data_IF_495141783377
#
_entry.id   IF_495141783377
#
_cell.length_a   1.000
_cell.length_b   1.000
_cell.length_c   1.000
_cell.angle_alpha   90.00
_cell.angle_beta   90.00
_cell.angle_gamma   90.00
#
_symmetry.space_group_name_H-M   'P 1'
#
loop_
_entity.id
_entity.type
_entity.pdbx_description
1 polymer ?
#
# COMPACT_ATOMS: atom_id res chain seq x y z
N UNK A 1 -62.47 -18.93 -33.44
CA UNK A 1 -62.77 -20.27 -33.43
C UNK A 1 -61.14 -21.04 -34.33
N UNK A 2 -60.95 -21.75 -33.53
CA UNK A 2 -60.02 -22.66 -33.20
C UNK A 2 -58.27 -22.38 -33.15
N UNK A 3 -57.97 -22.58 -31.86
CA UNK A 3 -56.79 -23.24 -31.51
C UNK A 3 -55.78 -24.08 -32.32
N UNK A 4 -54.65 -23.91 -32.26
CA UNK A 4 -53.96 -25.11 -32.50
C UNK A 4 -52.43 -25.31 -31.33
N UNK A 5 -52.71 -26.06 -30.31
CA UNK A 5 -51.63 -26.26 -29.24
C UNK A 5 -50.25 -27.27 -30.09
N UNK A 6 -48.75 -27.03 -29.56
CA UNK A 6 -48.12 -28.02 -29.29
C UNK A 6 -46.65 -27.20 -29.15
N UNK A 7 -46.44 -26.92 -27.89
CA UNK A 7 -45.12 -27.18 -26.85
C UNK A 7 -43.85 -27.35 -27.68
N UNK A 8 -43.67 -26.77 -26.57
CA UNK A 8 -41.67 -27.05 -26.04
C UNK A 8 -41.52 -26.38 -25.34
N UNK A 9 -41.17 -26.85 -23.70
CA UNK A 9 -40.80 -26.83 -22.35
C UNK A 9 -39.08 -25.75 -22.42
N UNK A 10 -38.97 -25.16 -21.39
CA UNK A 10 -37.98 -24.82 -20.56
C UNK A 10 -37.11 -23.88 -21.38
N UNK A 11 -36.74 -22.86 -20.24
CA UNK A 11 -36.08 -22.66 -19.31
C UNK A 11 -36.49 -21.16 -18.63
N UNK A 12 -37.14 -21.12 -17.65
CA UNK A 12 -36.48 -19.98 -16.44
C UNK A 12 -34.82 -19.89 -16.37
N UNK A 13 -34.13 -18.87 -17.13
CA UNK A 13 -32.93 -18.65 -16.68
C UNK A 13 -33.22 -17.44 -14.95
N UNK A 14 -33.15 -17.95 -13.99
CA UNK A 14 -33.12 -17.11 -12.65
C UNK A 14 -31.37 -16.50 -12.60
N UNK A 15 -31.43 -15.78 -13.73
CA UNK A 15 -30.30 -14.69 -13.16
C UNK A 15 -29.57 -14.48 -11.72
N UNK A 16 -29.49 -15.59 -11.34
CA UNK A 16 -28.39 -15.36 -9.79
C UNK A 16 -27.23 -14.02 -10.40
N UNK A 17 -28.00 -12.73 -10.05
CA UNK A 17 -26.15 -11.52 -9.40
C UNK A 17 -25.85 -12.19 -8.62
N UNK A 18 -24.69 -13.00 -8.96
CA UNK A 18 -23.23 -13.43 -8.48
C UNK A 18 -22.74 -12.03 -7.95
N UNK A 19 -23.39 -11.09 -7.34
CA UNK A 19 -22.01 -10.21 -6.51
C UNK A 19 -20.47 -10.56 -6.55
N UNK A 20 -19.56 -9.89 -7.41
CA UNK A 20 -18.50 -10.23 -7.13
C UNK A 20 -18.04 -9.82 -5.67
N UNK A 21 -18.11 -10.60 -4.52
CA UNK A 21 -17.80 -10.59 -3.59
C UNK A 21 -15.74 -10.15 -3.67
N UNK A 22 -16.12 -8.75 -3.85
CA UNK A 22 -14.74 -8.18 -3.54
C UNK A 22 -14.18 -8.78 -1.96
N UNK A 23 -13.89 -9.96 -1.77
CA UNK A 23 -12.96 -9.67 -0.58
C UNK A 23 -11.59 -8.70 -0.63
N UNK A 24 -11.97 -7.62 -0.12
CA UNK A 24 -10.81 -6.74 0.64
C UNK A 24 -10.85 -8.00 2.17
N UNK A 25 -9.70 -8.57 1.53
CA UNK A 25 -8.86 -9.34 2.46
C UNK A 25 -8.79 -8.16 4.06
N UNK A 26 -9.83 -8.07 4.40
CA UNK A 26 -9.79 -7.05 6.14
C UNK A 26 -8.87 -7.99 6.96
N UNK A 27 -7.42 -7.95 6.67
CA UNK A 27 -6.83 -8.65 7.47
C UNK A 27 -7.29 -8.58 9.29
N UNK A 28 -7.87 -9.34 9.31
CA UNK A 28 -8.68 -9.56 11.13
C UNK A 28 -7.37 -8.83 11.77
N UNK A 29 -7.69 -7.81 12.62
CA UNK A 29 -6.30 -7.88 13.59
C UNK A 29 -6.10 -8.95 14.42
N UNK A 30 -4.86 -9.44 13.95
CA UNK A 30 -4.33 -10.89 14.92
C UNK A 30 -4.34 -10.64 16.11
N UNK A 31 -5.51 -11.29 16.72
CA UNK A 31 -5.49 -11.19 18.31
C UNK A 31 -4.27 -11.32 19.13
N UNK A 32 -4.09 -10.65 19.92
CA UNK A 32 -2.93 -11.56 21.01
C UNK A 32 -3.99 -12.90 21.40
N UNK A 33 -2.52 -13.83 20.94
CA UNK A 33 -3.02 -15.48 21.99
C UNK A 33 -2.29 -15.19 23.08
N UNK A 34 -3.00 -16.14 24.21
CA UNK A 34 -2.10 -16.41 25.22
C UNK A 34 -2.66 -17.40 26.09
N UNK A 35 -1.39 -18.09 26.95
CA UNK A 35 -2.15 -18.44 27.91
C UNK A 35 -2.17 -18.29 29.85
N UNK A 36 -2.43 -18.89 30.35
CA UNK A 36 -3.03 -18.24 31.94
C UNK A 36 -1.91 -19.72 32.83
N UNK A 37 -1.45 -20.17 33.15
CA UNK A 37 -1.25 -20.78 34.13
C UNK A 37 -1.25 -20.61 35.84
N UNK A 38 -1.61 -21.49 36.67
CA UNK A 38 -1.41 -21.13 38.20
C UNK A 38 -1.06 -22.63 38.43
N UNK A 39 0.13 -22.28 39.55
CA UNK A 39 0.82 -23.36 40.47
C UNK A 39 0.64 -22.84 42.06
N UNK A 40 0.80 -24.21 42.34
CA UNK A 40 0.35 -25.02 42.39
C UNK A 40 -1.24 -25.50 41.51
N UNK A 41 -1.80 -25.91 40.93
CA UNK A 41 -3.26 -25.54 40.62
C UNK A 41 -4.13 -26.79 41.54
N UNK A 42 -3.88 -26.93 42.86
CA UNK A 42 -4.58 -27.11 43.93
C UNK A 42 -4.61 -25.55 44.39
N UNK A 43 -5.75 -25.77 45.48
CA UNK A 43 -5.89 -24.54 46.72
C UNK A 43 -5.55 -25.32 48.22
N UNK A 44 -4.62 -24.53 48.82
CA UNK A 44 -4.49 -25.29 49.95
C UNK A 44 -4.77 -24.44 50.92
N UNK A 45 -4.84 -24.04 52.48
CA UNK A 45 -4.47 -23.06 53.20
C UNK A 45 -3.02 -22.61 53.56
N UNK A 46 -2.85 -21.30 53.64
CA UNK A 46 -1.42 -21.09 53.85
C UNK A 46 -0.70 -21.05 51.95
N UNK A 47 -0.91 -21.71 51.40
CA UNK A 47 -0.45 -21.37 49.90
C UNK A 47 -0.91 -20.48 49.05
N UNK A 48 -0.31 -19.41 48.68
CA UNK A 48 -0.46 -18.72 48.04
C UNK A 48 0.07 -19.03 46.28
N UNK A 49 -0.99 -19.41 45.04
CA UNK A 49 -0.85 -19.84 44.06
C UNK A 49 -0.34 -19.03 43.18
N UNK A 50 0.87 -18.82 42.28
CA UNK A 50 1.92 -18.22 41.44
C UNK A 50 0.66 -17.86 39.86
N UNK A 51 0.66 -17.30 39.78
CA UNK A 51 -0.54 -16.88 38.16
C UNK A 51 1.01 -16.46 37.24
N UNK A 52 1.08 -17.68 36.34
CA UNK A 52 1.91 -16.93 34.83
C UNK A 52 1.15 -16.78 33.92
N UNK A 53 1.00 -15.22 32.90
CA UNK A 53 0.60 -15.11 31.77
C UNK A 53 1.52 -14.83 30.79
N UNK A 54 0.91 -15.52 29.80
CA UNK A 54 2.30 -15.88 28.58
C UNK A 54 1.15 -15.15 27.19
N UNK A 55 1.45 -13.95 26.59
CA UNK A 55 0.99 -13.48 25.38
C UNK A 55 1.79 -13.71 24.81
N UNK A 56 1.34 -13.72 23.12
CA UNK A 56 1.94 -14.23 21.82
C UNK A 56 0.95 -12.51 21.48
N UNK A 57 1.59 -11.55 20.88
CA UNK A 57 1.38 -10.37 20.26
C UNK A 57 1.36 -10.60 18.86
N UNK A 58 0.82 -10.63 17.59
CA UNK A 58 0.99 -10.56 16.64
C UNK A 58 1.67 -10.04 15.72
N UNK A 59 2.59 -10.63 15.11
CA UNK A 59 3.76 -9.66 14.49
C UNK A 59 3.62 -8.70 13.57
N UNK A 60 3.99 -7.19 13.65
CA UNK A 60 4.11 -6.13 13.00
C UNK A 60 5.35 -5.93 12.04
N UNK A 61 5.16 -4.96 11.12
CA UNK A 61 6.27 -4.91 10.27
C UNK A 61 7.49 -4.50 10.72
N UNK A 62 7.35 -3.68 11.80
CA UNK A 62 8.37 -2.95 12.62
C UNK A 62 9.08 -4.10 13.40
N UNK A 63 8.35 -5.18 13.77
CA UNK A 63 9.78 -6.32 14.46
C UNK A 63 10.60 -7.24 12.95
N UNK A 64 9.74 -7.21 11.84
CA UNK A 64 10.52 -7.43 10.82
C UNK A 64 11.32 -6.69 10.23
N UNK A 65 11.10 -5.56 10.09
CA UNK A 65 12.14 -4.61 9.39
C UNK A 65 12.68 -3.26 10.50
N UNK A 66 13.09 -2.46 10.27
CA UNK A 66 13.55 -0.69 10.36
C UNK A 66 12.93 0.03 9.45
N UNK A 67 12.60 1.14 9.71
CA UNK A 67 12.12 2.21 8.52
C UNK A 67 13.25 3.57 9.06
N UNK A 68 14.40 3.46 8.15
CA UNK A 68 15.27 4.84 8.44
C UNK A 68 14.43 5.95 7.68
N UNK A 69 13.78 6.82 7.97
CA UNK A 69 13.31 8.61 7.53
C UNK A 69 14.69 8.51 6.35
N UNK A 70 13.48 9.00 4.89
CA UNK A 70 12.20 9.14 4.75
C UNK A 70 11.81 7.84 4.52
N UNK A 71 12.43 6.45 4.64
CA UNK A 71 12.00 5.60 4.36
C UNK A 71 12.64 4.51 3.68
N UNK A 72 13.91 4.39 4.10
CA UNK A 72 15.36 3.41 3.74
C UNK A 72 14.32 2.10 4.64
N UNK A 73 14.45 0.79 3.73
CA UNK A 73 14.24 -0.38 4.91
C UNK A 73 15.68 -1.15 4.91
N UNK A 74 15.52 -1.11 6.18
CA UNK A 74 16.76 -2.56 6.99
C UNK A 74 15.56 -3.65 7.46
N UNK A 75 16.46 -4.92 6.66
CA UNK A 75 15.62 -5.77 7.37
C UNK A 75 16.19 -6.11 8.90
N UNK A 76 15.71 -6.79 9.81
CA UNK A 76 15.92 -7.02 11.19
C UNK A 76 15.90 -8.24 11.71
N UNK A 77 15.20 -9.13 10.67
CA UNK A 77 15.57 -10.75 10.48
C UNK A 77 15.36 -10.91 8.87
N UNK A 78 15.68 -13.05 8.49
CA UNK A 78 14.93 -12.78 7.24
C UNK A 78 13.68 -12.83 6.88
N UNK A 79 13.55 -12.00 5.75
CA UNK A 79 11.90 -11.78 5.61
C UNK A 79 11.85 -11.86 3.77
N UNK A 80 10.94 -12.34 2.85
CA UNK A 80 10.43 -12.48 1.86
C UNK A 80 9.55 -10.86 2.18
N UNK A 81 10.49 -10.03 0.86
CA UNK A 81 9.35 -9.23 0.52
C UNK A 81 8.85 -9.09 -0.85
N UNK A 82 7.09 -8.70 -0.89
CA UNK A 82 6.74 -8.63 -1.99
C UNK A 82 6.28 -6.64 -2.46
N UNK A 83 6.16 -6.60 -3.63
CA UNK A 83 5.99 -5.06 -4.32
C UNK A 83 5.00 -5.36 -4.91
N UNK A 84 4.21 -4.50 -4.72
CA UNK A 84 2.52 -3.65 -5.96
C UNK A 84 2.27 -2.53 -6.15
N UNK A 85 2.18 -2.12 -6.62
CA UNK A 85 2.13 -0.90 -7.05
C UNK A 85 0.61 -0.79 -7.24
N UNK A 86 0.15 0.30 -6.01
CA UNK A 86 -1.41 0.74 -5.98
C UNK A 86 -1.83 1.63 -6.98
N UNK A 87 -0.91 2.34 -7.34
CA UNK A 87 -1.42 3.84 -8.10
C UNK A 87 -0.12 4.47 -8.53
N UNK A 88 -0.42 4.96 -9.84
CA UNK A 88 0.69 6.22 -10.33
C UNK A 88 -0.09 6.99 -11.77
N UNK A 89 -0.33 8.28 -10.67
CA UNK A 89 -1.43 9.17 -11.44
C UNK A 89 -0.98 10.60 -11.64
N UNK A 90 0.10 10.75 -12.43
CA UNK A 90 0.80 11.77 -13.14
C UNK A 90 0.69 11.89 -13.91
N UNK A 91 -0.23 13.35 -13.98
CA UNK A 91 -1.10 13.62 -15.78
C UNK A 91 -0.60 14.74 -15.98
N UNK A 92 -0.65 14.66 -17.40
CA UNK A 92 -0.46 16.11 -18.20
C UNK A 92 -1.90 16.79 -18.26
N UNK A 93 -1.83 17.79 -18.39
CA UNK A 93 -3.26 18.44 -18.49
C UNK A 93 -2.91 20.17 -19.66
N UNK A 94 -3.55 19.94 -20.40
CA UNK A 94 -3.79 21.41 -21.30
C UNK A 94 -4.83 22.05 -21.02
N UNK A 95 -4.86 23.00 -20.05
CA UNK A 95 -5.73 23.64 -20.18
C UNK A 95 -5.99 25.73 -21.30
N UNK A 96 -7.12 25.92 -21.53
CA UNK A 96 -7.32 27.44 -22.58
C UNK A 96 -6.74 28.33 -21.74
N UNK A 97 -6.74 29.71 -22.05
CA UNK A 97 -6.40 30.79 -21.23
C UNK A 97 -7.43 31.26 -19.95
N UNK A 98 -8.41 30.64 -20.28
CA UNK A 98 -9.15 30.55 -18.82
C UNK A 98 -8.64 29.94 -17.73
N UNK A 99 -8.26 28.97 -18.21
CA UNK A 99 -7.69 27.83 -17.15
C UNK A 99 -8.91 26.44 -17.41
N UNK A 100 -9.63 26.63 -18.40
CA UNK A 100 -10.91 25.25 -18.41
C UNK A 100 -9.24 24.24 -18.99
N UNK A 101 -10.04 22.86 -18.18
CA UNK A 101 -8.99 21.60 -18.78
C UNK A 101 -10.00 21.32 -20.43
N UNK A 102 -8.70 21.25 -21.43
CA UNK A 102 -9.04 21.16 -22.78
C UNK A 102 -9.05 19.51 -23.30
N UNK A 103 -7.96 18.72 -22.80
CA UNK A 103 -7.29 17.32 -22.85
C UNK A 103 -6.50 17.38 -21.56
N UNK A 104 -6.72 15.83 -21.30
CA UNK A 104 -5.55 15.47 -20.62
C UNK A 104 -5.34 14.07 -20.63
N UNK A 105 -3.84 13.46 -20.20
CA UNK A 105 -3.69 12.17 -20.62
C UNK A 105 -2.57 11.46 -19.26
N UNK A 106 -2.62 10.28 -19.09
CA UNK A 106 -1.36 9.73 -18.17
C UNK A 106 0.07 9.93 -18.58
N UNK A 107 0.49 10.39 -17.68
CA UNK A 107 2.03 10.29 -18.05
C UNK A 107 2.38 8.89 -17.81
N UNK A 108 3.52 8.19 -18.48
CA UNK A 108 4.05 6.88 -18.17
C UNK A 108 5.22 7.20 -17.10
N UNK A 109 5.25 6.50 -15.83
CA UNK A 109 5.32 6.62 -14.13
C UNK A 109 6.23 5.53 -14.01
N UNK A 110 7.45 5.71 -13.75
CA UNK A 110 8.69 4.35 -13.07
C UNK A 110 8.53 4.26 -11.59
N UNK A 111 8.50 3.30 -11.28
CA UNK A 111 9.12 3.06 -9.82
C UNK A 111 10.67 2.03 -10.20
N UNK A 112 11.29 2.25 -8.97
CA UNK A 112 12.30 1.75 -9.11
C UNK A 112 13.37 1.05 -7.61
N UNK A 113 14.38 0.14 -7.48
CA UNK A 113 14.39 -0.53 -6.44
C UNK A 113 16.13 -0.57 -6.46
N UNK A 114 16.44 -0.75 -4.98
CA UNK A 114 18.00 -0.32 -5.29
C UNK A 114 17.91 -1.12 -3.91
N UNK A 115 19.08 -2.48 -3.82
CA UNK A 115 19.30 -3.31 -2.36
C UNK A 115 20.66 -3.10 -2.13
N UNK A 116 20.72 -3.00 -0.87
CA UNK A 116 22.22 -2.70 -0.57
C UNK A 116 23.13 -1.66 -0.48
N UNK A 117 22.60 -0.22 -1.01
CA UNK A 117 23.13 0.65 -1.57
C UNK A 117 23.81 0.41 -3.39
N UNK A 118 23.03 -0.63 -3.45
CA UNK A 118 23.50 -0.66 -4.98
C UNK A 118 22.93 -0.04 -6.44
N UNK A 119 22.66 -0.19 -7.59
CA UNK A 119 22.19 0.97 -8.65
C UNK A 119 20.53 0.74 -8.84
N UNK A 120 19.67 1.56 -8.89
CA UNK A 120 18.32 1.36 -8.80
C UNK A 120 18.17 0.86 -10.10
N UNK A 121 17.33 -0.38 -9.96
CA UNK A 121 16.89 -1.48 -10.90
C UNK A 121 15.11 -0.70 -11.25
N UNK A 122 14.97 -0.85 -12.88
CA UNK A 122 13.17 -0.62 -12.53
C UNK A 122 12.66 -2.12 -12.23
N UNK A 123 11.07 -1.52 -11.87
CA UNK A 123 10.54 -2.29 -11.42
C UNK A 123 8.83 -2.41 -11.88
N UNK A 124 8.86 -1.07 -12.35
CA UNK A 124 7.37 -0.96 -13.06
C UNK A 124 7.81 0.36 -13.99
N UNK A 125 7.04 0.27 -15.27
CA UNK A 125 7.19 1.36 -16.20
C UNK A 125 5.74 1.27 -16.56
N UNK A 126 4.63 1.98 -16.44
CA UNK A 126 3.48 2.31 -17.10
C UNK A 126 2.47 3.81 -16.68
N UNK A 127 1.20 3.87 -17.21
CA UNK A 127 0.11 4.69 -16.28
C UNK A 127 -0.76 3.65 -15.61
N UNK A 128 -1.68 4.77 -14.98
CA UNK A 128 -2.01 4.93 -14.03
C UNK A 128 -3.14 3.49 -14.02
N UNK A 129 -3.75 3.90 -15.91
CA UNK A 129 -4.75 2.85 -16.61
C UNK A 129 -3.76 1.30 -16.36
N UNK A 130 -2.87 1.34 -16.56
CA UNK A 130 -2.26 -0.44 -16.37
C UNK A 130 -2.07 -0.87 -15.38
N UNK A 131 -1.86 -0.02 -13.82
CA UNK A 131 -1.81 -0.21 -12.65
C UNK A 131 -2.98 -1.74 -12.13
N UNK A 132 -2.53 -2.91 -11.91
CA UNK A 132 -3.25 -3.62 -11.49
C UNK A 132 -2.96 -3.86 -9.75
N UNK A 133 -3.10 -3.31 -9.15
CA UNK A 133 -2.79 -3.47 -7.18
C UNK A 133 -2.78 -4.32 -6.67
N UNK A 134 -3.22 -5.93 -7.15
CA UNK A 134 -3.24 -7.02 -7.22
C UNK A 134 -2.00 -7.46 -7.26
N UNK A 135 -1.28 -7.53 -8.22
CA UNK A 135 0.13 -8.16 -8.78
C UNK A 135 1.18 -7.37 -8.37
N UNK A 136 1.75 -8.98 -7.91
CA UNK A 136 3.45 -8.91 -7.58
C UNK A 136 4.10 -7.82 -8.49
N UNK A 137 4.71 -7.00 -8.40
CA UNK A 137 5.26 -6.43 -9.81
C UNK A 137 7.25 -6.68 -9.20
N UNK A 138 7.08 -7.08 -8.25
CA UNK A 138 8.62 -7.79 -7.71
C UNK A 138 8.58 -8.63 -6.07
N UNK A 139 9.59 -9.67 -6.01
CA UNK A 139 9.70 -10.70 -4.94
C UNK A 139 11.02 -11.01 -4.63
N UNK A 140 11.35 -10.84 -3.01
CA UNK A 140 12.98 -10.93 -2.87
C UNK A 140 13.03 -11.26 -1.45
N UNK A 141 13.80 -12.33 -1.26
CA UNK A 141 14.05 -12.63 -0.14
C UNK A 141 15.33 -12.20 0.35
N UNK A 142 15.36 -11.78 1.21
CA UNK A 142 16.18 -10.39 2.27
C UNK A 142 16.72 -11.12 3.44
N UNK A 143 18.28 -11.48 3.19
CA UNK A 143 18.81 -11.75 4.80
C UNK A 143 18.76 -10.49 5.67
N UNK A 144 18.78 -10.68 7.14
CA UNK A 144 19.00 -9.51 8.55
C UNK A 144 19.93 -8.44 8.07
N UNK A 145 20.11 -7.15 7.65
CA UNK A 145 20.70 -6.43 7.74
C UNK A 145 20.59 -5.59 5.97
N UNK A 146 19.93 -6.84 5.15
CA UNK A 146 19.83 -6.18 4.04
C UNK A 146 18.89 -4.46 4.01
N UNK A 147 19.24 -3.14 3.31
CA UNK A 147 18.79 -2.48 3.12
C UNK A 147 17.76 -2.22 1.67
N UNK A 148 16.89 -2.05 1.62
CA UNK A 148 16.26 -1.42 0.71
C UNK A 148 15.78 -0.16 0.56
N UNK A 149 15.97 0.65 -1.12
CA UNK A 149 15.85 1.43 -1.76
C UNK A 149 14.61 1.72 -2.44
N UNK A 150 13.87 2.88 -2.29
CA UNK A 150 12.64 2.82 -3.46
C UNK A 150 12.85 4.41 -4.21
N UNK A 151 12.59 4.94 -5.13
CA UNK A 151 12.58 5.51 -5.80
C UNK A 151 11.36 5.79 -7.54
N UNK A 152 10.90 6.90 -7.92
CA UNK A 152 10.35 7.22 -8.51
C UNK A 152 10.74 8.56 -9.74
N UNK A 153 10.15 7.98 -10.99
CA UNK A 153 10.29 9.15 -11.77
C UNK A 153 8.86 8.83 -12.88
N UNK A 154 8.83 9.64 -13.91
CA UNK A 154 8.12 9.87 -14.96
C UNK A 154 8.69 10.14 -16.17
N UNK A 155 8.55 10.19 -17.50
CA UNK A 155 8.67 10.23 -19.09
C UNK A 155 7.50 11.05 -19.44
N UNK A 156 7.99 12.29 -19.58
CA UNK A 156 7.08 13.50 -20.81
C UNK A 156 7.47 13.99 -21.97
N UNK A 157 7.00 14.53 -22.83
CA UNK A 157 7.69 15.20 -23.95
C UNK A 157 9.20 14.64 -23.90
N UNK A 158 9.72 13.55 -23.99
CA UNK A 158 10.80 12.77 -24.92
C UNK A 158 11.86 13.00 -23.61
N UNK A 159 11.61 13.43 -22.29
CA UNK A 159 12.35 13.72 -20.82
C UNK A 159 11.89 12.82 -20.10
N UNK A 160 13.11 12.61 -19.28
CA UNK A 160 12.68 11.99 -17.42
C UNK A 160 12.58 13.61 -16.81
N UNK A 161 11.49 13.12 -15.79
CA UNK A 161 11.68 14.06 -14.77
C UNK A 161 12.81 13.68 -13.74
N UNK A 162 13.21 13.80 -12.72
CA UNK A 162 13.90 14.69 -11.87
C UNK A 162 13.56 12.96 -11.04
N UNK A 163 14.41 12.06 -10.75
CA UNK A 163 14.63 10.83 -9.91
C UNK A 163 14.53 11.29 -8.46
N UNK A 164 13.58 10.88 -8.02
CA UNK A 164 13.36 10.84 -6.50
C UNK A 164 13.44 9.80 -5.83
N UNK A 165 13.83 9.52 -4.54
CA UNK A 165 14.29 8.52 -3.86
C UNK A 165 14.22 8.69 -2.21
N UNK A 166 14.38 7.23 -1.32
CA UNK A 166 14.13 7.26 -0.19
C UNK A 166 15.39 7.81 0.18
N UNK A 167 16.74 8.01 -0.37
CA UNK A 167 17.82 8.33 0.22
C UNK A 167 18.24 9.77 0.29
N UNK A 168 17.40 10.90 -0.84
CA UNK A 168 17.43 11.85 -1.16
C UNK A 168 17.02 13.27 0.00
N UNK A 169 16.39 12.75 0.80
CA UNK A 169 16.14 13.28 2.37
C UNK A 169 15.10 14.79 1.62
N UNK A 170 14.42 14.74 0.74
CA UNK A 170 13.51 15.70 0.80
C UNK A 170 12.27 15.17 0.45
N UNK A 171 11.61 13.99 1.06
CA UNK A 171 10.70 13.41 1.52
C UNK A 171 9.41 13.32 0.74
N UNK A 172 9.98 13.30 -0.90
CA UNK A 172 9.42 13.16 -1.64
C UNK A 172 8.74 11.64 -2.55
N UNK A 173 9.65 10.71 -1.65
CA UNK A 173 9.61 9.26 -1.31
C UNK A 173 9.77 9.02 0.10
N UNK A 174 8.21 8.57 0.86
CA UNK A 174 8.12 8.40 2.22
C UNK A 174 7.65 7.15 2.29
N UNK A 175 8.31 6.14 3.07
CA UNK A 175 7.34 5.19 3.79
C UNK A 175 6.80 5.22 4.95
N UNK A 176 5.25 4.75 5.01
CA UNK A 176 4.70 5.15 6.42
C UNK A 176 3.60 3.30 6.35
N UNK A 177 3.70 3.15 7.80
CA UNK A 177 3.24 1.61 7.99
C UNK A 177 2.00 2.05 8.60
N UNK A 178 0.90 1.49 9.05
CA UNK A 178 0.22 1.26 9.31
C UNK A 178 -0.66 2.52 10.75
N UNK A 179 -1.16 3.59 10.49
CA UNK A 179 -1.48 4.26 11.73
C UNK A 179 -0.91 5.66 11.35
N UNK A 180 0.28 5.61 10.65
CA UNK A 180 0.60 6.81 9.94
C UNK A 180 0.11 7.73 9.60
N UNK A 181 -0.11 8.95 10.00
CA UNK A 181 0.21 10.06 9.27
C UNK A 181 0.50 10.71 8.13
N UNK A 182 0.23 11.05 6.51
CA UNK A 182 0.86 10.95 5.67
C UNK A 182 1.19 12.80 5.53
N UNK A 183 2.78 12.98 5.51
CA UNK A 183 3.24 14.31 5.70
C UNK A 183 3.05 15.37 5.02
N UNK A 184 1.63 15.32 4.68
CA UNK A 184 1.04 16.37 3.80
C UNK A 184 0.81 18.17 4.37
N UNK A 185 0.71 18.74 3.80
CA UNK A 185 0.17 20.11 4.44
C UNK A 185 -1.03 20.38 4.65
N UNK A 186 -1.89 19.93 3.46
CA UNK A 186 -3.34 19.58 3.12
C UNK A 186 -3.55 18.18 3.52
N UNK A 187 -4.53 17.99 4.54
CA UNK A 187 -5.20 16.50 4.50
C UNK A 187 -5.54 16.11 3.10
N UNK A 188 -4.73 14.62 3.16
CA UNK A 188 -5.29 13.82 1.57
C UNK A 188 -7.17 13.56 1.73
N UNK A 189 -7.44 13.75 2.42
CA UNK A 189 -8.99 13.49 2.36
C UNK A 189 -9.65 14.97 2.07
N UNK A 190 -9.13 15.76 2.05
CA UNK A 190 -9.60 17.25 1.98
C UNK A 190 -9.20 17.54 0.70
N UNK A 191 -8.03 17.10 -0.20
CA UNK A 191 -7.51 17.28 -1.37
C UNK A 191 -8.99 17.35 -2.58
N UNK A 192 -9.09 18.15 -3.63
CA UNK A 192 -10.10 18.01 -4.28
C UNK A 192 -10.59 17.10 -5.40
N UNK A 193 -8.88 16.29 -5.44
CA UNK A 193 -8.93 14.92 -6.42
C UNK A 193 -7.93 14.05 -5.64
N UNK A 194 -8.73 13.40 -4.61
CA UNK A 194 -7.70 12.17 -4.16
C UNK A 194 -7.79 11.45 -5.20
N UNK A 195 -6.63 10.77 -5.58
CA UNK A 195 -6.74 9.81 -6.73
C UNK A 195 -7.33 8.58 -5.91
N UNK A 196 -8.50 8.41 -6.48
CA UNK A 196 -8.88 6.85 -6.39
C UNK A 196 -8.56 5.82 -5.21
N UNK A 197 -7.35 6.11 -5.73
CA UNK A 197 -6.36 4.68 -5.51
C UNK A 197 -6.26 4.39 -4.02
N UNK A 198 -5.58 5.89 -3.65
CA UNK A 198 -4.96 5.88 -2.17
C UNK A 198 -6.22 5.71 -1.09
N UNK A 199 -7.84 5.73 -1.59
CA UNK A 199 -8.32 6.19 -0.42
C UNK A 199 -9.28 4.94 0.42
N UNK A 200 -8.49 3.81 -0.28
CA UNK A 200 -8.95 2.50 -0.03
C UNK A 200 -8.04 1.88 1.06
N UNK A 201 -7.14 3.10 1.49
CA UNK A 201 -5.33 2.81 2.64
C UNK A 201 -5.42 3.99 2.89
N UNK A 202 -6.58 4.79 3.38
CA UNK A 202 -6.77 5.56 4.54
C UNK A 202 -7.77 4.89 5.70
N UNK A 203 -7.93 5.50 6.82
CA UNK A 203 -8.81 5.41 7.71
C UNK A 203 -9.83 6.65 7.54
N UNK A 204 -10.95 6.57 8.75
CA UNK A 204 -12.14 7.79 8.61
C UNK A 204 -10.93 9.22 8.55
N UNK A 205 -10.10 9.11 9.62
CA UNK A 205 -9.21 10.54 9.96
C UNK A 205 -7.92 10.90 9.43
N UNK A 206 -8.06 9.84 8.12
CA UNK A 206 -6.60 10.35 7.18
C UNK A 206 -5.73 9.72 7.30
N UNK A 207 -5.55 8.77 8.30
CA UNK A 207 -4.47 8.00 8.33
C UNK A 207 -3.98 6.54 7.28
N UNK A 208 -3.05 6.37 7.57
CA UNK A 208 -2.87 4.79 6.95
C UNK A 208 -3.02 4.11 7.12
N UNK A 209 -3.73 3.02 6.80
CA UNK A 209 -4.73 1.86 6.97
C UNK A 209 -4.67 0.62 5.88
N UNK A 210 -3.23 0.04 6.34
CA UNK A 210 -2.54 -1.24 5.41
C UNK A 210 -2.40 -2.34 6.67
N UNK A 211 -2.24 -3.42 6.38
CA UNK A 211 -1.84 -4.99 6.85
C UNK A 211 -0.97 -4.73 7.50
N UNK A 212 -0.90 -5.25 8.68
CA UNK A 212 -0.05 -5.15 10.06
C UNK A 212 1.53 -5.87 8.97
N UNK A 213 2.21 -5.79 8.23
CA UNK A 213 3.05 -6.09 7.56
C UNK A 213 3.53 -5.86 6.81
N UNK A 214 2.92 -4.56 6.44
CA UNK A 214 3.08 -3.96 4.96
C UNK A 214 3.74 -2.06 5.61
N UNK A 215 4.27 -1.80 4.27
CA UNK A 215 4.59 -0.66 4.65
C UNK A 215 4.03 0.00 3.10
N UNK A 216 3.60 1.31 3.03
CA UNK A 216 3.01 2.04 2.11
C UNK A 216 3.88 3.07 1.43
N UNK A 217 4.37 2.83 0.20
CA UNK A 217 5.41 4.34 -0.05
C UNK A 217 4.24 4.86 -1.00
N UNK A 218 4.83 6.34 -0.04
CA UNK A 218 4.02 7.28 -1.22
C UNK A 218 5.14 8.48 -1.62
N UNK A 219 4.83 8.60 -2.74
CA UNK A 219 5.43 9.29 -3.85
C UNK A 219 4.99 10.43 -4.46
N UNK A 220 5.80 12.05 -4.49
CA UNK A 220 5.36 12.88 -5.45
C UNK A 220 6.52 13.47 -5.93
N UNK A 221 5.91 13.17 -7.53
CA UNK A 221 7.28 13.55 -8.49
C UNK A 221 7.27 14.43 -9.18
N UNK A 222 5.58 15.55 -9.31
CA UNK A 222 5.94 16.83 -9.60
C UNK A 222 6.05 18.10 -9.12
N UNK A 223 6.19 18.06 -7.75
CA UNK A 223 6.83 19.01 -6.96
C UNK A 223 7.60 18.88 -6.32
N UNK A 224 8.24 19.80 -5.87
CA UNK A 224 9.58 20.07 -4.50
C UNK A 224 9.23 21.28 -3.39
N UNK A 225 8.21 22.07 -3.43
CA UNK A 225 7.80 22.81 -2.38
C UNK A 225 6.66 21.76 -1.95
N UNK A 226 7.07 21.40 -0.23
CA UNK A 226 5.96 20.99 0.70
C UNK A 226 4.73 21.72 0.87
N UNK A 227 4.79 23.25 0.83
CA UNK A 227 3.92 23.93 0.74
C UNK A 227 2.82 23.97 -0.39
N UNK A 228 3.01 23.36 -1.21
CA UNK A 228 2.48 23.52 -3.06
C UNK A 228 1.32 22.75 -2.48
N UNK A 229 0.21 23.31 -3.19
CA UNK A 229 -0.92 22.36 -2.77
C UNK A 229 -1.05 21.12 -3.56
N UNK A 230 -0.01 21.08 -4.54
CA UNK A 230 0.15 19.88 -5.28
C UNK A 230 1.54 18.60 -5.26
N UNK A 231 2.12 19.20 -4.01
CA UNK A 231 2.79 18.36 -3.21
C UNK A 231 2.07 17.10 -2.48
N UNK A 232 1.19 16.10 -2.75
CA UNK A 232 0.29 15.64 -2.47
C UNK A 232 0.68 13.91 -1.78
N UNK A 233 1.77 13.56 -2.91
CA UNK A 233 2.53 12.12 -2.04
C UNK A 233 1.85 11.50 -3.06
N UNK A 234 0.71 11.82 -4.34
CA UNK A 234 0.00 10.72 -4.99
C UNK A 234 0.44 10.60 -6.26
N UNK A 235 1.63 11.01 -6.99
CA UNK A 235 1.99 10.84 -8.19
C UNK A 235 2.50 9.31 -7.70
N UNK A 236 2.61 8.53 -7.27
CA UNK A 236 3.26 6.86 -7.37
C UNK A 236 3.09 6.18 -5.90
N UNK A 237 2.41 5.31 -6.31
CA UNK A 237 2.29 4.39 -4.49
C UNK A 237 2.68 3.14 -5.10
N UNK A 238 3.12 2.65 -3.89
CA UNK A 238 3.79 1.42 -3.68
C UNK A 238 3.10 0.50 -2.55
N UNK A 239 2.55 -0.66 -2.40
CA UNK A 239 2.71 -1.55 -1.02
C UNK A 239 3.84 -2.53 -1.45
N UNK A 240 4.51 -2.69 0.00
CA UNK A 240 5.51 -3.21 0.31
C UNK A 240 4.99 -4.78 1.57
N UNK A 241 5.09 -5.27 1.08
CA UNK A 241 4.29 -6.78 2.36
C UNK A 241 5.93 -7.67 2.60
N UNK A 242 5.93 -7.19 4.09
CA UNK A 242 6.83 -8.29 4.63
C UNK A 242 6.55 -9.69 5.26
N UNK A 243 6.81 -10.94 4.65
CA UNK A 243 6.57 -11.81 5.76
C UNK A 243 8.00 -12.63 5.94
N UNK A 244 7.59 -13.26 7.02
CA UNK A 244 9.40 -13.80 7.87
C UNK A 244 9.40 -15.12 7.16
N UNK A 245 10.71 -15.33 6.67
CA UNK A 245 11.17 -16.88 5.84
C UNK A 245 11.12 -17.79 7.26
#
# INVERSE_FOLDING_TARGET
MNTSHLAAFAAALASACLSPNCFADSSELQLPVGSLTASPGWVREGVKPQLTWSITYPEVVTDLVEIEEPGTICAKVPVNMDVRVIGASVKAVWTDSLGKILKWQWVPTEARISLNGGSYSRIFYNTQDQVNPNTIIYSKSLSKGNKVDFGGRYYFQSLWSHFYTTTNGNYNVVALVNGDVPPTTVPLYQQPTIESFIKPYLDEEGRIKIGPKDVIYLMELTHTDRNDGGFDLQDLALIVTFTKQ
#
